data_IF_297636459097
#
_entry.id   IF_297636459097
#
_cell.length_a   1.000
_cell.length_b   1.000
_cell.length_c   1.000
_cell.angle_alpha   90.00
_cell.angle_beta   90.00
_cell.angle_gamma   90.00
#
_symmetry.space_group_name_H-M   'P 1'
#
loop_
_entity.id
_entity.type
_entity.pdbx_description
1 polymer ?
#
# COMPACT_ATOMS: atom_id res chain seq x y z
N UNK A 1 -22.54 2.77 1.46
CA UNK A 1 -21.45 3.57 1.19
C UNK A 1 -20.57 2.42 0.78
N UNK A 2 -19.97 1.99 -0.23
CA UNK A 2 -19.30 1.46 -1.10
C UNK A 2 -17.71 1.41 0.10
N UNK A 3 -17.94 0.30 0.69
CA UNK A 3 -16.60 0.62 1.72
C UNK A 3 -15.10 0.28 1.18
N UNK A 4 -14.49 0.84 0.85
CA UNK A 4 -13.29 0.79 0.20
C UNK A 4 -12.27 -0.27 1.03
N UNK A 5 -12.24 -1.69 0.91
CA UNK A 5 -11.79 -2.70 1.54
C UNK A 5 -10.27 -3.28 0.97
N UNK A 6 -9.22 -3.01 1.22
CA UNK A 6 -8.01 -3.56 0.78
C UNK A 6 -7.86 -4.99 0.87
N UNK A 7 -7.36 -5.99 -0.72
CA UNK A 7 -7.34 -7.33 -0.29
C UNK A 7 -6.50 -7.61 -0.64
N UNK A 8 -5.61 -8.70 -0.60
CA UNK A 8 -4.31 -9.23 -1.44
C UNK A 8 -4.32 -9.45 -3.01
N UNK A 9 -3.52 -9.41 -3.81
CA UNK A 9 -3.79 -9.10 -4.89
C UNK A 9 -4.54 -8.52 -5.85
N UNK A 10 -5.22 -7.12 -5.24
CA UNK A 10 -5.83 -5.97 -5.54
C UNK A 10 -4.59 -5.22 -6.59
N UNK A 11 -4.53 -5.08 -7.65
CA UNK A 11 -3.76 -4.36 -8.58
C UNK A 11 -4.27 -3.04 -8.85
N UNK A 12 -2.96 -2.37 -9.13
CA UNK A 12 -3.25 -0.89 -9.37
C UNK A 12 -2.04 -0.55 -10.77
N UNK A 13 -2.26 0.05 -11.29
CA UNK A 13 -1.45 0.48 -12.32
C UNK A 13 0.28 1.20 -11.85
N UNK A 14 -0.41 1.99 -10.87
CA UNK A 14 0.55 2.77 -10.20
C UNK A 14 1.05 2.65 -8.78
N UNK A 15 1.87 2.91 -8.07
CA UNK A 15 1.89 3.14 -6.53
C UNK A 15 1.42 4.45 -5.93
N UNK A 16 1.18 5.45 -6.90
CA UNK A 16 0.73 6.35 -6.89
C UNK A 16 -1.00 6.29 -6.56
N UNK A 17 -1.46 5.20 -7.16
CA UNK A 17 -2.85 4.77 -7.17
C UNK A 17 -3.40 3.81 -6.39
N UNK A 18 -2.25 2.73 -5.93
CA UNK A 18 -2.39 2.12 -4.93
C UNK A 18 -1.93 2.72 -3.15
N UNK A 19 -1.70 3.97 -3.22
CA UNK A 19 -1.53 5.02 -1.93
C UNK A 19 -3.14 6.01 -1.83
N UNK A 20 -2.99 6.45 -3.29
CA UNK A 20 -4.66 6.89 -3.14
C UNK A 20 -5.76 5.83 -2.56
N UNK A 21 -5.64 5.12 -2.86
CA UNK A 21 -7.25 3.67 -2.75
C UNK A 21 -6.69 3.59 -1.21
N UNK A 22 -5.32 3.28 -0.67
CA UNK A 22 -5.67 2.84 0.72
C UNK A 22 -5.42 4.36 1.49
N UNK A 23 -5.26 5.49 0.94
CA UNK A 23 -5.77 6.57 1.71
C UNK A 23 -7.50 6.92 1.94
N UNK A 24 -7.81 6.81 0.91
CA UNK A 24 -9.45 6.40 1.36
C UNK A 24 -10.27 5.55 1.85
N UNK A 25 -9.45 3.94 2.16
CA UNK A 25 -9.84 3.16 2.79
C UNK A 25 -9.26 3.69 4.58
N UNK A 26 -8.11 4.36 4.78
CA UNK A 26 -7.81 5.06 6.11
C UNK A 26 -8.70 6.19 5.95
N UNK A 27 -8.96 6.96 5.74
CA UNK A 27 -10.08 8.03 5.90
C UNK A 27 -11.24 7.27 6.38
N UNK A 28 -11.91 6.46 6.05
CA UNK A 28 -12.88 5.71 6.19
C UNK A 28 -12.78 5.02 7.46
N UNK A 29 -11.91 4.57 7.80
CA UNK A 29 -11.55 3.83 9.44
C UNK A 29 -11.19 4.71 10.38
N UNK A 30 -10.90 5.77 9.68
CA UNK A 30 -10.17 6.90 10.82
C UNK A 30 -8.79 7.34 10.77
N UNK A 31 -8.11 6.71 10.57
CA UNK A 31 -6.42 7.23 10.40
C UNK A 31 -5.38 7.39 9.27
N UNK A 32 -4.35 7.83 9.07
CA UNK A 32 -3.61 8.76 8.55
C UNK A 32 -2.27 7.78 8.01
N UNK A 33 -2.04 7.59 7.24
CA UNK A 33 -1.43 6.66 6.63
C UNK A 33 0.11 7.09 6.04
N UNK A 34 1.41 6.85 5.71
CA UNK A 34 2.64 6.99 5.61
C UNK A 34 3.78 5.87 4.40
N UNK A 35 4.47 6.42 3.64
CA UNK A 35 5.44 5.32 3.63
C UNK A 35 6.47 5.01 4.45
N UNK A 36 6.60 3.64 4.67
CA UNK A 36 7.80 3.01 5.63
C UNK A 36 8.98 2.80 4.28
N UNK A 37 9.11 0.79 4.64
CA UNK A 37 10.43 0.61 3.70
C UNK A 37 9.94 0.54 2.35
N UNK A 38 11.20 0.65 1.45
CA UNK A 38 10.89 -0.04 0.39
C UNK A 38 12.20 -0.56 -0.04
N UNK A 39 11.99 -1.83 -1.14
CA UNK A 39 12.71 -2.36 -1.82
C UNK A 39 13.54 -2.11 -2.84
N UNK A 40 14.45 -2.22 -3.26
CA UNK A 40 14.98 -1.85 -5.20
C UNK A 40 15.19 -3.51 -5.60
N UNK A 41 14.93 -3.80 -6.64
CA UNK A 41 15.85 -4.41 -7.52
C UNK A 41 16.99 -4.13 -8.12
N UNK A 42 17.74 -5.55 -8.42
CA UNK A 42 19.09 -5.54 -8.81
C UNK A 42 19.58 -4.30 -9.66
N UNK A 43 18.36 -3.37 -10.62
CA UNK A 43 18.37 -2.50 -11.37
C UNK A 43 18.20 -1.09 -10.76
N UNK A 44 18.17 -1.28 -9.50
CA UNK A 44 17.70 -0.39 -8.83
C UNK A 44 16.45 0.12 -8.79
N UNK A 45 15.41 -0.48 -9.40
CA UNK A 45 14.57 -0.19 -10.13
C UNK A 45 13.20 -0.38 -8.15
N UNK A 46 12.48 0.78 -7.73
CA UNK A 46 12.05 0.26 -6.86
C UNK A 46 10.30 -0.87 -7.07
N UNK A 47 10.51 -2.10 -6.62
CA UNK A 47 10.21 -3.25 -6.32
C UNK A 47 9.16 -3.67 -5.46
N UNK A 48 8.86 -2.96 -4.29
CA UNK A 48 8.62 -3.10 -3.20
C UNK A 48 8.27 -1.72 -2.57
N UNK A 49 6.76 -1.59 -1.52
CA UNK A 49 6.84 -0.14 -1.08
C UNK A 49 5.85 -0.98 0.11
N UNK A 50 6.21 -0.26 1.70
CA UNK A 50 5.40 -0.40 2.63
C UNK A 50 4.41 0.81 2.71
N UNK A 51 3.03 0.50 2.80
CA UNK A 51 2.13 1.30 3.36
C UNK A 51 1.54 1.43 4.68
N UNK A 52 2.08 1.84 5.67
CA UNK A 52 1.91 2.00 7.18
C UNK A 52 0.77 2.89 7.84
N UNK A 53 -0.01 2.73 8.71
CA UNK A 53 -0.46 3.89 9.68
C UNK A 53 0.71 4.41 9.95
N UNK A 54 -0.01 5.78 10.01
CA UNK A 54 0.94 7.17 10.65
C UNK A 54 0.14 6.81 12.20
N UNK A 55 -0.27 6.22 12.90
CA UNK A 55 -0.41 5.99 14.11
C UNK A 55 0.73 5.12 14.60
N UNK A 56 1.04 5.39 15.90
CA UNK A 56 2.58 4.83 16.77
C UNK A 56 2.11 3.31 17.35
N UNK A 57 0.76 3.28 17.16
CA UNK A 57 0.21 1.76 17.86
C UNK A 57 0.76 0.73 16.84
N UNK A 58 1.47 -0.03 17.38
CA UNK A 58 1.91 -1.25 16.55
C UNK A 58 1.34 -2.81 15.80
N UNK A 59 -0.32 -2.30 16.14
CA UNK A 59 -1.81 -3.19 15.27
C UNK A 59 -2.30 -2.63 13.83
N UNK A 60 -1.84 -1.75 13.59
CA UNK A 60 -2.71 -1.18 11.85
C UNK A 60 -1.49 -1.51 10.77
N UNK A 61 -1.88 -2.58 10.56
CA UNK A 61 -2.15 -3.13 9.05
C UNK A 61 -0.35 -2.48 8.38
N UNK A 62 0.11 -3.65 8.29
CA UNK A 62 1.15 -2.95 7.25
C UNK A 62 1.15 -3.91 6.04
N UNK A 63 0.99 -2.91 4.85
CA UNK A 63 0.23 -2.98 3.33
C UNK A 63 1.40 -2.93 2.94
N UNK A 64 1.78 -4.38 2.06
CA UNK A 64 3.05 -4.74 1.33
C UNK A 64 2.45 -3.93 -0.07
N UNK A 65 2.89 -3.46 -0.98
CA UNK A 65 2.70 -3.07 -2.92
C UNK A 65 3.72 -3.61 -3.30
N UNK A 66 3.86 -4.39 -4.01
CA UNK A 66 5.28 -5.08 -4.95
C UNK A 66 4.48 -5.14 -6.35
N UNK A 67 5.75 -4.39 -6.83
CA UNK A 67 5.81 -4.38 -8.87
C UNK A 67 5.75 -5.68 -8.60
N UNK A 68 4.58 -6.33 -10.01
CA UNK A 68 5.00 -7.13 -10.40
C UNK A 68 4.71 -6.95 -12.41
N UNK A 69 5.14 -7.57 -13.26
CA UNK A 69 5.50 -6.91 -14.33
C UNK A 69 5.32 -5.99 -14.71
N UNK A 70 3.94 -5.55 -15.41
CA UNK A 70 3.12 -4.22 -15.26
C UNK A 70 2.28 -3.27 -14.66
N UNK A 71 2.25 -4.00 -13.34
CA UNK A 71 1.17 -3.28 -12.08
C UNK A 71 1.90 -4.09 -10.87
N UNK A 72 1.43 -2.83 -9.75
CA UNK A 72 1.30 -3.04 -8.42
C UNK A 72 0.04 -3.75 -7.66
N UNK A 73 0.64 -4.38 -7.06
CA UNK A 73 -0.47 -5.51 -5.98
C UNK A 73 -0.28 -5.37 -5.24
N UNK A 74 -1.06 -5.67 -3.67
CA UNK A 74 -1.31 -5.69 -2.61
C UNK A 74 -0.88 -6.84 -1.83
N UNK A 75 0.10 -7.14 -1.11
CA UNK A 75 0.70 -8.45 -0.68
C UNK A 75 0.83 -7.97 1.17
N UNK A 76 0.30 -9.85 1.81
CA UNK A 76 0.17 -9.57 3.08
C UNK A 76 1.63 -9.65 3.47
#
# INVERSE_FOLDING_TARGET
GNVVNPAVGTSFDSLDEAYQFYNLYSWEVGFGIRYSKSWLNVERVKCMQEIVCGCAVRFLIFLSVSKKHEYYAIET
#
